data_IF_001521357239
#
_entry.id   IF_001521357239
#
_cell.length_a   1.000
_cell.length_b   1.000
_cell.length_c   1.000
_cell.angle_alpha   90.00
_cell.angle_beta   90.00
_cell.angle_gamma   90.00
#
_symmetry.space_group_name_H-M   'P 1'
#
loop_
_entity.id
_entity.type
_entity.pdbx_description
1 polymer ?
#
# COMPACT_ATOMS: atom_id res chain seq x y z
N UNK A 1 -16.26 -2.22 -11.22
CA UNK A 1 -16.64 -2.87 -9.76
C UNK A 1 -17.20 -4.36 -9.89
N UNK A 2 -16.21 -5.20 -9.85
CA UNK A 2 -17.37 -6.43 -9.81
C UNK A 2 -18.08 -6.73 -9.03
N UNK A 3 -18.87 -7.31 -9.71
CA UNK A 3 -20.54 -7.91 -9.23
C UNK A 3 -20.61 -9.97 -9.16
N UNK A 4 -20.09 -10.06 -9.79
CA UNK A 4 -20.09 -11.63 -10.44
C UNK A 4 -18.64 -12.25 -10.43
N UNK A 5 -18.60 -13.59 -10.62
CA UNK A 5 -17.26 -14.05 -10.74
C UNK A 5 -16.73 -13.66 -12.03
N UNK A 6 -17.45 -13.61 -13.03
CA UNK A 6 -16.71 -13.72 -14.69
C UNK A 6 -16.96 -12.36 -14.50
N UNK A 7 -16.74 -11.44 -13.88
CA UNK A 7 -16.53 -9.66 -14.39
C UNK A 7 -14.93 -9.66 -13.75
N UNK A 8 -14.21 -10.68 -13.29
CA UNK A 8 -12.64 -10.66 -12.92
C UNK A 8 -12.08 -10.91 -14.36
N UNK A 9 -12.48 -12.19 -15.39
CA UNK A 9 -12.08 -12.25 -16.54
C UNK A 9 -12.15 -10.66 -17.39
N UNK A 10 -13.35 -10.40 -17.29
CA UNK A 10 -13.71 -9.13 -18.13
C UNK A 10 -12.32 -7.85 -17.78
N UNK A 11 -12.24 -7.75 -16.45
CA UNK A 11 -11.57 -6.78 -16.04
C UNK A 11 -10.17 -6.69 -16.43
N UNK A 12 -9.43 -7.86 -16.28
CA UNK A 12 -8.66 -8.73 -16.37
C UNK A 12 -8.18 -8.23 -18.00
N UNK A 13 -8.94 -8.55 -18.80
CA UNK A 13 -8.77 -8.46 -20.26
C UNK A 13 -9.00 -7.40 -20.55
N UNK A 14 -9.70 -6.37 -19.97
CA UNK A 14 -9.48 -4.84 -20.55
C UNK A 14 -8.47 -4.34 -19.70
N UNK A 15 -7.68 -4.51 -18.85
CA UNK A 15 -6.67 -3.61 -18.45
C UNK A 15 -5.32 -4.36 -19.26
N UNK A 16 -5.01 -5.45 -19.59
CA UNK A 16 -4.04 -6.08 -20.64
C UNK A 16 -4.37 -5.49 -21.39
N UNK A 17 -5.45 -5.11 -22.02
CA UNK A 17 -5.49 -4.86 -23.63
C UNK A 17 -5.45 -3.30 -23.32
N UNK A 18 -5.73 -2.60 -22.42
CA UNK A 18 -4.71 -1.09 -22.24
C UNK A 18 -3.39 -1.29 -22.07
N UNK A 19 -3.41 -2.00 -21.40
CA UNK A 19 -1.79 -2.56 -21.22
C UNK A 19 -0.75 -2.32 -21.96
N UNK A 20 -1.34 -3.04 -23.01
CA UNK A 20 -0.44 -3.70 -23.88
C UNK A 20 0.29 -4.47 -23.16
N UNK A 21 0.04 -5.26 -22.46
CA UNK A 21 1.14 -5.92 -22.02
C UNK A 21 0.11 -6.70 -20.49
N UNK A 22 0.90 -7.90 -19.72
CA UNK A 22 0.79 -8.81 -18.75
C UNK A 22 1.03 -7.83 -17.31
N UNK A 23 0.17 -7.43 -16.34
CA UNK A 23 0.73 -7.05 -15.29
C UNK A 23 1.64 -7.92 -14.19
N UNK A 24 3.18 -7.50 -14.01
CA UNK A 24 3.57 -8.24 -13.17
C UNK A 24 3.01 -8.66 -11.73
N UNK A 25 2.60 -7.59 -11.47
CA UNK A 25 1.55 -7.64 -9.95
C UNK A 25 0.47 -7.00 -10.02
N UNK A 26 -0.40 -7.49 -9.89
CA UNK A 26 -2.17 -7.76 -9.76
C UNK A 26 -2.87 -7.56 -8.29
N UNK A 27 -3.09 -6.63 -8.17
CA UNK A 27 -3.69 -6.12 -6.68
C UNK A 27 -5.29 -6.31 -6.53
N UNK A 28 -6.06 -6.92 -5.59
CA UNK A 28 -7.11 -6.48 -5.32
C UNK A 28 -6.92 -5.43 -4.43
N UNK A 29 -8.10 -4.49 -4.89
CA UNK A 29 -7.87 -3.08 -4.99
C UNK A 29 -9.00 -2.59 -3.56
N UNK A 30 -8.08 -1.97 -2.56
CA UNK A 30 -8.42 -1.38 -1.22
C UNK A 30 -9.44 -2.13 -0.89
N UNK A 31 -8.73 -3.06 -0.42
CA UNK A 31 -9.51 -4.06 0.77
C UNK A 31 -9.72 -3.70 2.07
N UNK A 32 -11.12 -4.30 2.35
CA UNK A 32 -11.67 -4.04 3.38
C UNK A 32 -12.76 -4.87 4.04
N UNK A 33 -13.54 -4.72 4.90
CA UNK A 33 -14.08 -6.11 5.83
C UNK A 33 -15.34 -6.27 4.49
N UNK A 34 -16.18 -5.57 4.12
CA UNK A 34 -17.08 -5.96 3.36
C UNK A 34 -16.28 -6.50 1.71
N UNK A 35 -15.26 -6.00 1.14
CA UNK A 35 -14.60 -6.73 0.11
C UNK A 35 -13.83 -7.74 0.29
N UNK A 36 -13.55 -8.00 1.14
CA UNK A 36 -13.01 -9.46 1.46
C UNK A 36 -14.16 -10.35 1.64
N UNK A 37 -14.92 -10.11 1.80
CA UNK A 37 -16.55 -10.87 2.28
C UNK A 37 -16.81 -11.21 0.85
N UNK A 38 -16.87 -10.40 0.16
CA UNK A 38 -16.69 -10.01 -1.51
C UNK A 38 -16.24 -11.20 -2.46
N UNK A 39 -14.43 -11.01 -1.70
CA UNK A 39 -13.44 -12.01 -2.67
C UNK A 39 -14.14 -13.27 -2.41
N UNK A 40 -14.67 -13.74 -1.32
CA UNK A 40 -15.17 -15.05 -0.80
C UNK A 40 -15.99 -15.40 -0.94
N UNK A 41 -17.03 -14.75 -1.45
CA UNK A 41 -18.42 -15.23 -1.89
C UNK A 41 -18.07 -15.76 -3.51
N UNK A 42 -17.50 -14.58 -3.55
CA UNK A 42 -17.83 -14.69 -5.43
C UNK A 42 -16.22 -15.79 -5.77
N UNK A 43 -15.27 -16.41 -5.26
CA UNK A 43 -14.65 -17.77 -5.20
C UNK A 43 -13.28 -16.62 -6.06
N UNK A 44 -12.87 -14.84 -5.83
CA UNK A 44 -12.25 -14.65 -6.50
C UNK A 44 -10.66 -15.29 -6.46
N UNK A 45 -10.42 -15.57 -5.19
CA UNK A 45 -8.90 -16.21 -5.30
C UNK A 45 -8.87 -17.67 -6.16
N UNK A 46 -9.85 -18.27 -6.99
CA UNK A 46 -9.74 -19.04 -7.42
C UNK A 46 -9.70 -18.60 -9.26
N UNK A 47 -10.27 -17.43 -9.36
CA UNK A 47 -10.01 -16.97 -10.51
C UNK A 47 -8.43 -15.85 -10.71
N UNK A 48 -8.28 -15.48 -9.43
CA UNK A 48 -6.85 -14.69 -9.85
C UNK A 48 -5.24 -15.59 -9.72
N UNK A 49 -5.47 -16.89 -9.26
CA UNK A 49 -5.03 -18.08 -9.33
C UNK A 49 -4.99 -19.03 -10.64
N UNK A 50 -6.35 -18.89 -11.44
CA UNK A 50 -5.84 -19.05 -13.12
C UNK A 50 -5.40 -18.35 -13.37
N UNK A 51 -5.40 -17.09 -13.51
CA UNK A 51 -5.10 -15.89 -14.13
C UNK A 51 -3.03 -15.94 -13.60
N UNK A 52 -3.03 -16.38 -12.74
CA UNK A 52 -1.39 -16.74 -12.71
C UNK A 52 -1.34 -17.92 -13.32
N UNK A 53 -1.78 -19.15 -13.14
CA UNK A 53 -1.77 -20.42 -13.81
C UNK A 53 -1.45 -20.52 -15.27
N UNK A 54 -2.30 -19.54 -16.01
CA UNK A 54 -2.44 -18.84 -17.51
C UNK A 54 -0.92 -18.04 -18.34
N UNK A 55 -0.14 -17.36 -16.75
CA UNK A 55 0.86 -16.56 -17.35
C UNK A 55 0.21 -15.43 -17.72
N UNK A 56 -1.03 -14.74 -16.81
CA UNK A 56 -1.11 -13.64 -17.07
C UNK A 56 -0.81 -12.33 -16.17
N UNK A 57 -0.63 -12.79 -15.21
CA UNK A 57 0.11 -12.33 -13.79
C UNK A 57 0.70 -13.30 -13.22
N UNK A 58 2.03 -12.19 -12.42
CA UNK A 58 2.66 -12.85 -11.79
C UNK A 58 2.82 -13.09 -10.63
N UNK A 59 2.47 -12.29 -9.71
CA UNK A 59 2.52 -11.40 -8.16
C UNK A 59 0.72 -11.32 -7.87
N UNK A 60 0.35 -11.62 -7.01
CA UNK A 60 -0.91 -11.66 -6.31
C UNK A 60 -0.83 -10.86 -4.98
N UNK A 61 -1.51 -9.56 -4.77
CA UNK A 61 -1.55 -8.55 -3.64
C UNK A 61 -2.57 -8.06 -3.35
N UNK A 62 -2.48 -7.15 -2.51
CA UNK A 62 -4.10 -5.90 -2.39
C UNK A 62 -3.57 -4.97 -2.02
N UNK A 63 -3.90 -3.61 -2.09
CA UNK A 63 -4.04 -2.56 -1.25
C UNK A 63 -5.27 -2.42 -0.22
N UNK A 64 -5.10 -1.51 0.67
CA UNK A 64 -5.54 -1.77 1.87
C UNK A 64 -6.26 -0.63 2.49
N UNK A 65 -7.54 -0.28 3.07
CA UNK A 65 -8.30 1.08 3.73
C UNK A 65 -9.35 0.36 4.35
N UNK A 66 -9.14 -0.13 5.63
CA UNK A 66 -9.85 -0.38 6.92
C UNK A 66 -8.89 0.06 8.21
N UNK A 67 -9.20 -0.73 9.27
CA UNK A 67 -8.77 -0.77 10.32
C UNK A 67 -7.78 -2.10 10.85
N UNK A 68 -6.66 -2.17 11.70
CA UNK A 68 -5.77 -3.31 11.65
C UNK A 68 -6.56 -4.19 12.10
N UNK A 69 -7.12 -4.41 12.56
CA UNK A 69 -8.29 -5.74 12.61
C UNK A 69 -8.22 -6.57 12.03
N UNK A 70 -8.99 -5.74 10.51
CA UNK A 70 -9.49 -6.35 9.28
C UNK A 70 -8.03 -6.61 8.66
N UNK A 71 -6.76 -5.80 8.58
CA UNK A 71 -5.53 -5.78 7.93
C UNK A 71 -4.92 -7.04 8.57
N UNK A 72 -5.67 -7.38 9.25
CA UNK A 72 -4.74 -8.42 10.27
C UNK A 72 -5.33 -9.97 9.45
N UNK A 73 -6.52 -9.52 9.60
CA UNK A 73 -7.77 -10.98 9.09
C UNK A 73 -7.09 -11.17 7.15
N UNK A 74 -7.22 -10.10 6.64
CA UNK A 74 -6.70 -10.13 5.15
C UNK A 74 -5.70 -10.67 5.34
N UNK A 75 -4.81 -10.22 5.77
CA UNK A 75 -3.13 -10.63 5.56
C UNK A 75 -3.37 -12.05 6.31
N UNK A 76 -3.90 -13.12 7.15
CA UNK A 76 -4.16 -14.59 7.67
C UNK A 76 -4.80 -15.10 6.37
N UNK A 77 -5.61 -14.68 5.61
CA UNK A 77 -7.18 -15.18 4.99
C UNK A 77 -5.75 -16.07 3.61
N UNK A 78 -4.84 -15.27 2.97
CA UNK A 78 -4.22 -16.00 1.91
C UNK A 78 -2.92 -15.30 1.82
N UNK A 79 -1.80 -16.23 0.94
CA UNK A 79 -0.50 -16.52 0.52
C UNK A 79 -0.39 -14.99 -0.15
N UNK A 80 -0.49 -13.65 0.14
CA UNK A 80 -0.30 -12.54 -0.58
C UNK A 80 1.27 -12.44 -0.86
N UNK A 81 1.53 -12.49 -2.18
CA UNK A 81 2.85 -12.29 -2.38
C UNK A 81 3.09 -10.53 -2.23
N UNK A 82 2.68 -9.52 -2.21
CA UNK A 82 2.39 -8.38 -1.61
C UNK A 82 1.15 -7.36 -0.98
N UNK A 83 1.67 -6.62 0.04
CA UNK A 83 0.49 -5.36 0.06
C UNK A 83 0.82 -4.12 -0.07
N UNK A 84 -0.53 -3.32 0.08
CA UNK A 84 -0.16 -2.02 -0.25
C UNK A 84 -0.40 -1.18 0.71
N UNK A 85 0.27 -0.23 1.25
CA UNK A 85 -0.77 0.59 2.60
C UNK A 85 -0.57 2.33 2.53
N UNK A 86 -1.43 2.82 2.84
CA UNK A 86 -0.75 4.17 2.82
C UNK A 86 -0.17 4.17 4.59
N UNK A 87 1.26 4.71 4.38
CA UNK A 87 1.75 4.90 6.07
C UNK A 87 2.69 6.20 5.74
N UNK A 88 2.99 7.25 6.88
CA UNK A 88 3.71 8.08 6.98
C UNK A 88 4.15 8.64 7.93
N UNK A 89 4.75 9.20 8.77
CA UNK A 89 5.01 9.84 10.11
C UNK A 89 3.56 10.40 10.80
N UNK A 90 2.47 10.98 9.83
CA UNK A 90 1.61 11.41 10.68
C UNK A 90 0.23 10.52 10.89
N UNK A 91 0.62 9.41 10.06
CA UNK A 91 -0.39 8.24 9.67
C UNK A 91 0.16 6.60 10.76
N UNK A 92 1.01 7.26 11.56
CA UNK A 92 1.68 5.93 12.74
C UNK A 92 -0.16 4.83 13.15
N UNK A 93 -0.61 5.64 13.16
CA UNK A 93 -2.15 4.48 13.81
C UNK A 93 -2.94 4.82 12.83
N UNK A 94 -2.96 5.00 12.01
CA UNK A 94 -4.11 5.19 11.12
C UNK A 94 -3.88 4.14 9.98
N UNK A 95 -5.28 3.57 9.82
CA UNK A 95 -5.59 2.08 8.67
C UNK A 95 -5.02 0.99 9.58
N UNK A 96 -3.69 0.22 8.58
CA UNK A 96 -2.85 -0.65 8.94
C UNK A 96 -1.84 -0.21 9.99
N UNK A 97 -1.54 0.81 10.07
CA UNK A 97 -0.23 1.53 10.83
C UNK A 97 0.95 0.96 11.17
N UNK A 98 1.67 1.26 11.87
CA UNK A 98 2.71 0.76 12.26
C UNK A 98 2.97 -0.64 12.64
N UNK A 99 1.79 -0.94 13.38
CA UNK A 99 1.34 -2.14 13.75
C UNK A 99 1.11 -3.28 12.20
N UNK A 100 0.54 -2.80 11.41
CA UNK A 100 0.70 -3.39 9.85
C UNK A 100 1.49 -3.48 9.49
N UNK A 101 2.56 -2.66 9.12
CA UNK A 101 3.66 -2.38 8.41
C UNK A 101 4.75 -4.07 8.89
N UNK A 102 4.85 -3.93 10.79
CA UNK A 102 5.36 -4.67 11.30
C UNK A 102 4.76 -6.15 11.36
N UNK A 103 3.50 -6.23 11.02
CA UNK A 103 2.47 -7.30 11.09
C UNK A 103 2.98 -8.11 9.80
N UNK A 104 2.62 -7.13 8.46
CA UNK A 104 3.35 -7.98 7.10
C UNK A 104 4.89 -8.50 6.84
N UNK A 105 5.50 -7.73 7.32
CA UNK A 105 6.94 -8.07 7.43
C UNK A 105 7.29 -9.29 7.76
N UNK A 106 6.38 -9.41 9.15
CA UNK A 106 6.57 -10.69 9.87
C UNK A 106 6.27 -11.99 9.15
N UNK A 107 5.21 -11.79 8.40
CA UNK A 107 4.66 -12.95 7.73
C UNK A 107 5.53 -13.16 6.27
N UNK A 108 6.34 -12.25 6.24
CA UNK A 108 6.98 -12.22 4.54
C UNK A 108 6.69 -11.66 3.61
N UNK A 109 5.90 -10.74 3.40
CA UNK A 109 4.80 -10.20 2.62
C UNK A 109 5.70 -9.10 2.06
N UNK A 110 5.72 -8.88 0.63
CA UNK A 110 6.36 -7.77 0.12
C UNK A 110 5.96 -6.65 1.04
N UNK A 111 6.09 -5.42 1.12
CA UNK A 111 5.12 -4.13 1.67
C UNK A 111 5.77 -2.81 0.71
N UNK A 112 4.32 -2.89 -0.12
CA UNK A 112 4.43 -1.10 -0.86
C UNK A 112 3.77 -0.17 0.21
N UNK A 113 4.45 1.03 0.38
CA UNK A 113 3.70 2.59 0.70
C UNK A 113 3.70 3.17 -0.33
N UNK A 114 2.42 3.87 0.13
CA UNK A 114 1.37 4.67 -0.72
C UNK A 114 1.39 6.17 0.42
N UNK A 115 0.88 7.02 -0.14
CA UNK A 115 1.11 8.27 0.36
C UNK A 115 1.83 8.70 1.29
N UNK A 116 3.21 8.17 1.07
CA UNK A 116 4.49 8.74 2.03
C UNK A 116 4.27 10.26 2.21
N UNK A 117 4.17 10.99 1.37
CA UNK A 117 4.28 12.28 1.75
C UNK A 117 2.98 12.80 1.77
N UNK A 118 1.69 12.18 2.01
CA UNK A 118 0.28 12.47 2.01
C UNK A 118 -0.36 13.33 1.10
N UNK A 119 0.00 13.11 -0.43
CA UNK A 119 -0.34 13.95 -1.17
C UNK A 119 0.45 15.24 -1.44
N UNK A 120 1.60 15.41 -0.97
CA UNK A 120 2.40 16.99 -1.08
C UNK A 120 2.29 16.94 0.06
N UNK A 121 1.43 17.11 1.36
CA UNK A 121 0.92 18.40 2.54
C UNK A 121 2.09 17.71 3.72
N UNK A 122 3.07 16.91 3.74
CA UNK A 122 4.46 16.30 4.16
C UNK A 122 5.49 17.11 3.22
N UNK A 123 5.41 17.45 2.12
CA UNK A 123 6.29 18.37 1.59
C UNK A 123 6.74 20.30 1.84
N UNK A 124 6.35 20.46 2.84
CA UNK A 124 6.38 21.75 3.39
C UNK A 124 7.59 22.62 2.89
N UNK A 125 7.36 23.88 2.19
CA UNK A 125 8.68 24.77 1.48
C UNK A 125 8.88 25.74 2.73
N UNK A 126 10.04 25.65 2.28
CA UNK A 126 10.97 26.23 3.69
C UNK A 126 10.18 27.71 4.20
N UNK A 127 10.53 28.47 3.33
CA UNK A 127 9.53 29.68 3.56
C UNK A 127 8.42 29.56 4.32
N UNK A 128 7.82 28.22 4.50
CA UNK A 128 6.29 28.53 5.28
C UNK A 128 6.84 27.66 6.39
N UNK A 129 7.94 26.31 6.49
CA UNK A 129 8.30 26.10 7.34
C UNK A 129 9.34 27.58 8.51
N UNK A 130 9.79 28.46 8.27
CA UNK A 130 10.17 29.30 9.06
C UNK A 130 9.36 30.11 9.85
N UNK A 131 8.19 29.66 9.08
CA UNK A 131 6.94 30.57 9.93
C UNK A 131 6.14 29.53 11.14
N UNK A 132 7.06 27.95 11.66
CA UNK A 132 6.80 27.12 12.25
C UNK A 132 7.60 26.97 13.04
N UNK A 133 7.78 27.62 14.27
CA UNK A 133 9.09 27.58 15.39
C UNK A 133 8.93 25.93 15.86
N UNK A 134 7.98 25.88 16.01
CA UNK A 134 7.58 24.25 16.66
C UNK A 134 8.20 23.31 16.36
N UNK A 135 8.26 23.15 14.69
CA UNK A 135 8.26 21.89 13.66
C UNK A 135 9.96 22.42 13.39
N UNK A 136 10.18 23.60 13.70
CA UNK A 136 11.50 24.19 13.12
C UNK A 136 12.31 24.14 14.39
N UNK A 137 12.07 23.81 15.56
CA UNK A 137 13.01 23.85 16.98
C UNK A 137 13.24 21.76 16.63
N UNK A 138 12.59 21.20 16.39
CA UNK A 138 12.59 19.74 16.56
C UNK A 138 13.20 19.33 15.19
N UNK A 139 13.42 19.97 14.19
CA UNK A 139 14.10 19.32 12.59
C UNK A 139 15.45 20.11 13.23
N UNK A 140 15.56 21.35 13.80
CA UNK A 140 17.37 21.45 14.38
C UNK A 140 17.54 20.83 15.20
N UNK A 141 17.23 20.09 15.99
CA UNK A 141 18.32 19.01 16.71
C UNK A 141 18.76 17.79 15.96
N UNK A 142 18.32 17.63 15.02
CA UNK A 142 19.14 16.69 14.00
C UNK A 142 20.17 17.56 13.89
N UNK A 143 21.02 16.32 13.52
CA UNK A 143 22.67 16.76 13.00
C UNK A 143 22.55 17.20 11.90
N UNK A 144 21.45 15.97 11.25
CA UNK A 144 21.48 16.15 9.79
C UNK A 144 20.72 16.85 9.03
N UNK A 145 20.67 17.68 7.99
CA UNK A 145 19.70 18.80 7.92
C UNK A 145 19.01 18.57 6.14
N UNK A 146 17.66 18.18 6.24
CA UNK A 146 17.25 17.50 5.64
C UNK A 146 15.85 18.62 4.90
N UNK A 147 15.30 18.65 3.81
CA UNK A 147 14.04 18.63 3.34
C UNK A 147 13.02 18.11 4.04
N UNK A 148 11.84 18.94 4.01
CA UNK A 148 10.64 18.37 4.58
C UNK A 148 9.92 16.80 3.87
N UNK A 149 10.58 16.94 2.43
CA UNK A 149 9.80 15.23 1.69
C UNK A 149 10.94 14.62 1.99
N UNK A 150 12.13 14.48 2.47
CA UNK A 150 13.13 14.31 2.30
C UNK A 150 12.97 13.80 3.65
N UNK A 151 12.60 14.27 4.89
CA UNK A 151 12.28 13.87 6.03
C UNK A 151 11.25 12.79 6.64
N UNK A 152 10.04 13.03 4.91
CA UNK A 152 8.77 12.37 4.98
C UNK A 152 9.44 10.73 4.57
N UNK A 153 10.22 10.49 3.57
CA UNK A 153 10.91 9.92 2.93
C UNK A 153 11.69 8.65 3.48
N UNK A 154 11.86 9.34 4.32
CA UNK A 154 13.29 8.48 5.19
C UNK A 154 12.74 7.82 6.61
N UNK A 155 11.79 8.34 7.19
CA UNK A 155 10.88 7.45 7.89
C UNK A 155 10.07 6.75 7.52
N UNK A 156 9.71 6.66 6.24
CA UNK A 156 9.24 5.49 5.68
C UNK A 156 10.37 4.08 5.28
N UNK A 157 11.44 4.95 4.98
CA UNK A 157 12.55 3.64 4.47
C UNK A 157 13.50 3.38 5.56
N UNK A 158 13.28 3.80 6.38
CA UNK A 158 14.21 3.28 7.93
C UNK A 158 13.34 2.24 8.27
N UNK A 159 11.59 1.85 7.95
CA UNK A 159 11.47 0.60 8.07
C UNK A 159 12.33 -0.83 7.43
N UNK A 160 12.56 -1.80 7.83
CA UNK A 160 13.39 -2.73 6.87
C UNK A 160 11.93 -3.58 6.33
N UNK A 161 11.03 -3.54 7.19
CA UNK A 161 9.63 -4.70 6.82
C UNK A 161 9.71 -3.45 4.99
N UNK A 162 9.46 -2.47 4.77
CA UNK A 162 9.34 -1.91 3.49
C UNK A 162 10.07 -2.39 2.27
N UNK A 163 9.22 -2.51 1.26
CA UNK A 163 10.15 -2.72 0.26
C UNK A 163 9.77 -2.04 -1.18
N UNK A 164 9.43 -1.35 -1.31
CA UNK A 164 8.87 -0.20 -2.04
C UNK A 164 8.35 1.08 -1.88
N UNK A 165 8.34 2.51 -1.71
CA UNK A 165 7.90 3.00 -1.80
C UNK A 165 7.42 4.04 -2.98
N UNK A 166 6.01 3.78 -2.96
CA UNK A 166 4.88 4.60 -4.56
C UNK A 166 5.08 6.50 -3.64
N UNK A 167 5.80 7.02 -4.35
CA UNK A 167 5.39 8.45 -4.21
C UNK A 167 4.63 9.51 -5.51
N UNK A 168 3.57 9.81 -4.98
CA UNK A 168 2.85 10.27 -6.45
C UNK A 168 3.32 11.57 -6.25
N UNK A 169 3.96 12.05 -7.37
CA UNK A 169 4.62 13.65 -7.48
C UNK A 169 3.16 14.70 -7.91
#
# INVERSE_FOLDING_TARGET
MVKKAEDFDKFLNEQIERLQTNPDIYLFHGLNRSRLEKIKNLNLIEKIEEAKAKGLIKYIGFSFHDNYEVFKEIIDYYNWDCCQIQYNYLDVEYQAGTKGVQYAGSKGIALIIMEPIRGGKLAIPDNVLDRKPEIKEVLDKSEVKRSMPDWALQFVWNHPEVSVVLSGM
#
